data_IF_596375761560
#
_entry.id   IF_596375761560
#
_cell.length_a   1.000
_cell.length_b   1.000
_cell.length_c   1.000
_cell.angle_alpha   90.00
_cell.angle_beta   90.00
_cell.angle_gamma   90.00
#
_symmetry.space_group_name_H-M   'P 1'
#
loop_
_entity.id
_entity.type
_entity.pdbx_description
1 polymer ?
#
# COMPACT_ATOMS: atom_id res chain seq x y z
N UNK A 1 24.59 -0.43 -2.76
CA UNK A 1 23.55 -1.27 -2.04
C UNK A 1 22.03 -1.77 -2.98
N UNK A 2 22.21 -2.98 -3.93
CA UNK A 2 21.11 -1.80 -5.37
C UNK A 2 20.92 -3.45 -5.74
N UNK A 3 20.79 -4.37 -5.20
CA UNK A 3 20.66 -6.01 -5.70
C UNK A 3 19.27 -5.84 -5.84
N UNK A 4 18.88 -7.37 -5.12
CA UNK A 4 17.19 -7.84 -5.00
C UNK A 4 16.51 -7.31 -4.34
N UNK A 5 16.63 -6.74 -3.47
CA UNK A 5 16.51 -5.57 -2.94
C UNK A 5 15.27 -4.29 -3.55
N UNK A 6 15.81 -4.41 -4.64
CA UNK A 6 14.93 -3.41 -5.93
C UNK A 6 13.46 -4.19 -6.36
N UNK A 7 13.64 -5.34 -6.25
CA UNK A 7 12.37 -5.99 -6.48
C UNK A 7 11.25 -6.14 -5.35
N UNK A 8 11.54 -5.69 -4.57
CA UNK A 8 10.73 -5.98 -3.18
C UNK A 8 9.05 -5.25 -3.46
N UNK A 9 9.40 -3.46 -4.29
CA UNK A 9 7.60 -3.35 -5.06
C UNK A 9 7.48 -4.31 -5.73
N UNK A 10 8.05 -4.93 -6.33
CA UNK A 10 7.60 -5.64 -7.28
C UNK A 10 7.18 -7.12 -6.95
N UNK A 11 7.56 -7.38 -5.89
CA UNK A 11 7.10 -8.51 -5.20
C UNK A 11 5.44 -8.45 -4.23
N UNK A 12 5.93 -7.11 -3.66
CA UNK A 12 4.35 -6.21 -2.61
C UNK A 12 3.59 -6.39 -4.00
N UNK A 13 3.41 -5.72 -5.02
CA UNK A 13 2.17 -5.87 -6.08
C UNK A 13 2.09 -7.51 -6.41
N UNK A 14 3.01 -8.30 -6.58
CA UNK A 14 2.64 -9.55 -6.95
C UNK A 14 1.49 -10.20 -5.95
N UNK A 15 2.43 -9.73 -4.39
CA UNK A 15 1.72 -10.70 -3.38
C UNK A 15 0.43 -9.43 -3.15
N UNK A 16 -0.34 -8.50 -3.10
CA UNK A 16 -1.07 -7.78 -3.16
C UNK A 16 -2.48 -8.53 -4.53
N UNK A 17 -1.96 -8.39 -5.70
CA UNK A 17 -3.05 -8.83 -6.39
C UNK A 17 -3.19 -10.03 -6.59
N UNK A 18 -2.57 -11.35 -6.07
CA UNK A 18 -2.58 -12.81 -5.50
C UNK A 18 -3.09 -12.53 -4.31
N UNK A 19 -3.07 -12.04 -3.26
CA UNK A 19 -4.12 -12.36 -2.45
C UNK A 19 -5.31 -11.74 -2.33
N UNK A 20 -5.72 -10.65 -3.34
CA UNK A 20 -7.08 -10.05 -3.51
C UNK A 20 -7.49 -11.12 -4.00
N UNK A 21 -6.90 -12.00 -5.41
CA UNK A 21 -8.00 -12.79 -5.63
C UNK A 21 -8.32 -14.45 -5.25
N UNK A 22 -7.36 -14.88 -4.46
CA UNK A 22 -7.19 -15.83 -3.36
C UNK A 22 -8.49 -15.62 -2.17
N UNK A 23 -8.13 -14.33 -1.34
CA UNK A 23 -9.87 -14.21 -0.85
C UNK A 23 -10.80 -13.46 -1.23
N UNK A 24 -10.47 -13.19 -2.55
CA UNK A 24 -12.55 -13.32 -3.60
C UNK A 24 -13.07 -15.07 -3.80
N UNK A 25 -11.57 -15.11 -4.35
CA UNK A 25 -12.05 -16.65 -4.84
C UNK A 25 -12.88 -17.64 -3.32
N UNK A 26 -12.29 -17.58 -2.13
CA UNK A 26 -12.67 -18.29 -1.12
C UNK A 26 -13.75 -17.96 -0.58
N UNK A 27 -14.02 -16.70 -0.68
CA UNK A 27 -15.31 -16.17 -0.60
C UNK A 27 -16.69 -16.45 -1.65
N UNK A 28 -16.34 -16.42 -2.67
CA UNK A 28 -17.29 -16.93 -3.78
C UNK A 28 -17.54 -18.45 -3.38
N UNK A 29 -16.38 -19.35 -3.07
CA UNK A 29 -16.59 -21.05 -2.97
C UNK A 29 -17.38 -21.15 -1.80
N UNK A 30 -17.05 -20.60 -0.64
CA UNK A 30 -17.55 -20.69 0.56
C UNK A 30 -19.02 -20.07 0.85
N UNK A 31 -19.55 -18.82 -0.14
CA UNK A 31 -20.70 -18.57 -0.15
C UNK A 31 -20.81 -17.74 0.73
N UNK A 32 -20.35 -16.71 1.23
CA UNK A 32 -19.94 -15.72 2.34
C UNK A 32 -19.87 -14.14 1.75
N UNK A 33 -19.73 -14.50 0.13
CA UNK A 33 -20.58 -13.07 -0.61
C UNK A 33 -21.76 -13.28 -1.40
N UNK A 34 -22.51 -12.00 -1.33
CA UNK A 34 -23.33 -12.62 -2.55
C UNK A 34 -23.01 -11.45 -3.81
N UNK A 35 -23.19 -12.43 -5.14
CA UNK A 35 -22.89 -11.52 -6.52
C UNK A 35 -24.10 -10.91 -7.03
N UNK A 36 -25.04 -11.02 -6.49
CA UNK A 36 -26.34 -10.35 -6.89
C UNK A 36 -26.18 -9.36 -6.56
N UNK A 37 -25.80 -8.75 -5.33
CA UNK A 37 -26.12 -7.38 -4.70
C UNK A 37 -24.77 -6.28 -5.64
N UNK A 38 -24.07 -6.63 -6.21
CA UNK A 38 -23.01 -6.27 -7.23
C UNK A 38 -21.36 -6.84 -6.59
N UNK A 39 -20.50 -5.94 -6.92
CA UNK A 39 -19.11 -7.15 -6.78
C UNK A 39 -18.63 -6.55 -5.36
N UNK A 40 -18.49 -7.56 -4.41
CA UNK A 40 -17.99 -7.42 -3.24
C UNK A 40 -16.91 -6.79 -3.39
N UNK A 41 -16.48 -6.04 -1.57
CA UNK A 41 -15.65 -5.06 -1.11
C UNK A 41 -14.35 -6.07 -0.19
N UNK A 42 -13.22 -6.21 -0.76
CA UNK A 42 -12.39 -7.17 -0.46
C UNK A 42 -12.25 -7.54 1.14
N UNK A 43 -12.72 -6.38 1.75
CA UNK A 43 -12.80 -6.54 3.02
C UNK A 43 -13.84 -6.98 3.69
N UNK A 44 -14.97 -7.23 3.13
CA UNK A 44 -16.09 -7.97 3.17
C UNK A 44 -15.95 -9.17 2.79
N UNK A 45 -14.85 -10.07 2.06
CA UNK A 45 -14.60 -10.67 1.48
C UNK A 45 -13.85 -11.97 2.49
N UNK A 46 -12.91 -10.95 3.27
CA UNK A 46 -12.27 -11.45 4.57
C UNK A 46 -12.88 -11.56 5.75
N UNK A 47 -14.25 -11.36 5.68
CA UNK A 47 -14.38 -10.74 7.32
C UNK A 47 -14.86 -12.50 8.28
N UNK A 48 -15.13 -13.23 7.52
CA UNK A 48 -15.60 -14.98 8.10
C UNK A 48 -14.09 -15.65 7.80
N UNK A 49 -13.87 -17.07 9.19
CA UNK A 49 -12.85 -17.89 8.70
C UNK A 49 -13.10 -18.92 7.67
N UNK A 50 -12.62 -19.79 7.18
CA UNK A 50 -10.87 -19.10 7.02
C UNK A 50 -10.35 -18.18 6.30
N UNK A 51 -11.35 -17.61 5.62
CA UNK A 51 -10.61 -16.18 4.63
C UNK A 51 -10.00 -15.28 5.34
N UNK A 52 -10.91 -14.60 6.68
CA UNK A 52 -10.34 -13.82 7.37
C UNK A 52 -8.86 -13.94 8.16
N UNK A 53 -8.44 -15.00 8.10
CA UNK A 53 -7.08 -15.84 8.60
C UNK A 53 -6.27 -15.61 7.51
N UNK A 54 -6.47 -15.48 6.52
CA UNK A 54 -5.58 -15.63 4.90
C UNK A 54 -5.65 -14.15 4.60
N UNK A 55 -6.94 -13.17 4.68
CA UNK A 55 -6.95 -12.19 4.36
C UNK A 55 -5.52 -11.30 5.29
N UNK A 56 -6.13 -11.75 6.58
CA UNK A 56 -5.00 -10.83 7.51
C UNK A 56 -3.24 -11.18 7.75
N UNK A 57 -3.29 -12.68 7.31
CA UNK A 57 -2.05 -12.55 6.80
C UNK A 57 -1.04 -12.46 5.47
N UNK A 58 -2.01 -12.02 4.38
CA UNK A 58 -1.81 -11.46 3.27
C UNK A 58 -1.67 -9.82 3.53
N UNK A 59 -2.25 -9.12 4.28
CA UNK A 59 -2.18 -7.88 4.55
C UNK A 59 -0.96 -7.61 5.55
N UNK A 60 -0.74 -8.70 6.73
CA UNK A 60 0.54 -8.08 7.81
C UNK A 60 1.89 -8.48 6.81
N UNK A 61 1.89 -9.62 5.95
CA UNK A 61 3.07 -9.55 5.19
C UNK A 61 2.86 -8.46 3.92
N UNK A 62 2.12 -8.35 3.90
CA UNK A 62 2.56 -6.80 2.90
C UNK A 62 2.55 -5.64 3.51
N UNK A 63 2.22 -5.33 4.92
CA UNK A 63 2.42 -4.12 5.22
C UNK A 63 3.89 -4.25 6.02
N UNK A 64 4.19 -5.59 6.50
CA UNK A 64 5.85 -5.55 6.81
C UNK A 64 6.94 -5.44 5.62
N UNK A 65 6.61 -5.78 4.46
CA UNK A 65 7.56 -5.59 3.14
C UNK A 65 6.84 -4.12 2.78
N UNK A 66 6.27 -3.53 2.60
CA UNK A 66 5.93 -1.75 2.99
C UNK A 66 6.83 -0.81 4.00
N UNK A 67 6.72 -1.60 4.94
CA UNK A 67 7.14 -0.41 5.74
C UNK A 67 8.90 -1.03 5.43
N UNK A 68 9.19 -1.97 5.40
CA UNK A 68 10.55 -2.13 4.56
C UNK A 68 11.28 -1.23 3.34
N UNK A 69 10.22 -1.11 2.45
CA UNK A 69 10.37 -0.87 1.16
C UNK A 69 9.99 0.86 1.78
N UNK A 70 9.83 1.46 2.56
CA UNK A 70 9.61 2.54 3.05
C UNK A 70 10.88 3.31 3.65
N UNK A 71 11.93 2.40 4.56
CA UNK A 71 13.06 2.52 5.44
C UNK A 71 14.16 1.93 4.15
N UNK A 72 14.04 1.21 3.36
CA UNK A 72 15.15 1.13 2.29
C UNK A 72 14.92 2.64 1.15
N UNK A 73 13.74 3.09 1.09
CA UNK A 73 13.71 4.32 0.26
C UNK A 73 13.72 5.61 0.98
N UNK A 74 13.97 5.34 2.46
CA UNK A 74 14.81 6.36 3.52
C UNK A 74 16.07 6.67 3.47
N UNK A 75 16.81 5.66 3.85
CA UNK A 75 17.98 5.53 3.16
C UNK A 75 18.69 5.92 2.05
N UNK A 76 17.72 5.45 0.34
CA UNK A 76 18.28 5.98 -1.18
C UNK A 76 17.97 7.04 -0.60
N UNK A 77 17.00 8.15 0.02
CA UNK A 77 16.99 9.44 -0.27
C UNK A 77 18.10 10.52 0.61
N UNK A 78 18.18 9.65 1.87
CA UNK A 78 19.29 10.14 2.45
C UNK A 78 21.09 10.29 1.93
N UNK A 79 21.28 9.36 1.26
CA UNK A 79 22.17 9.33 0.31
C UNK A 79 22.25 9.88 -0.83
N UNK A 80 21.25 10.56 -1.57
CA UNK A 80 20.85 11.69 -2.32
C UNK A 80 21.03 12.64 -2.17
N UNK A 81 21.52 13.23 -0.56
CA UNK A 81 21.22 14.30 -0.17
C UNK A 81 19.88 14.53 0.50
N UNK A 82 18.98 14.07 0.18
CA UNK A 82 17.58 14.32 0.86
C UNK A 82 17.78 15.40 2.07
N UNK A 83 17.30 16.45 2.66
CA UNK A 83 17.57 16.66 4.04
C UNK A 83 16.58 15.89 4.91
N UNK A 84 17.19 16.41 6.67
CA UNK A 84 16.63 14.97 7.01
C UNK A 84 14.85 15.27 7.77
N UNK A 85 14.21 16.47 7.50
CA UNK A 85 13.41 16.50 7.93
C UNK A 85 12.19 15.94 6.82
N UNK A 86 12.28 16.75 5.31
CA UNK A 86 11.37 15.76 4.12
C UNK A 86 11.72 14.49 4.31
N UNK A 87 12.69 14.00 4.55
CA UNK A 87 13.33 12.56 4.50
C UNK A 87 12.12 11.79 5.07
N UNK A 88 12.26 11.92 6.96
CA UNK A 88 11.69 11.59 7.62
C UNK A 88 10.13 11.71 8.05
N UNK A 89 9.73 12.73 7.28
CA UNK A 89 8.49 13.31 6.70
C UNK A 89 7.83 11.72 5.84
N UNK A 90 8.19 11.77 4.98
CA UNK A 90 7.57 10.38 3.99
C UNK A 90 7.95 9.14 4.88
N UNK A 91 9.20 8.92 5.45
CA UNK A 91 9.15 7.64 6.26
C UNK A 91 7.99 7.14 7.22
N UNK A 92 7.45 8.46 7.89
CA UNK A 92 6.62 8.18 8.69
C UNK A 92 5.43 8.39 8.27
N UNK A 93 4.98 8.47 7.15
CA UNK A 93 3.70 8.36 6.38
C UNK A 93 3.48 6.77 5.54
N UNK A 94 5.01 6.66 5.05
CA UNK A 94 4.66 5.50 4.52
C UNK A 94 4.24 4.20 5.71
N UNK A 95 5.21 3.97 7.27
CA UNK A 95 5.15 3.64 7.97
C UNK A 95 3.83 3.19 8.54
N UNK A 96 3.17 4.76 8.85
CA UNK A 96 1.67 4.77 9.36
C UNK A 96 0.28 4.00 8.29
N UNK A 97 0.76 4.09 6.89
CA UNK A 97 0.42 3.38 6.39
C UNK A 97 0.48 1.76 5.97
N UNK A 98 1.64 1.28 6.54
CA UNK A 98 1.69 -0.44 6.69
C UNK A 98 1.43 -0.24 8.15
N UNK A 99 1.54 0.59 8.72
CA UNK A 99 0.45 0.04 10.00
C UNK A 99 -0.86 0.45 10.01
N UNK A 100 -1.22 1.34 9.03
CA UNK A 100 -3.34 0.76 8.83
C UNK A 100 -3.32 -0.30 8.21
N UNK A 101 -2.42 -0.68 7.26
CA UNK A 101 -2.50 -1.93 6.28
C UNK A 101 -2.73 -3.19 7.22
N UNK A 102 -1.74 -3.42 8.17
CA UNK A 102 -1.78 -4.28 9.64
C UNK A 102 -3.34 -4.17 10.05
N UNK A 103 -4.02 -3.37 10.69
CA UNK A 103 -5.03 -2.96 11.32
C UNK A 103 -6.38 -3.67 10.75
N UNK A 104 -6.38 -2.85 9.40
CA UNK A 104 -7.00 -3.56 8.36
C UNK A 104 -7.31 -5.38 8.12
N UNK A 105 -5.95 -5.64 8.20
CA UNK A 105 -5.99 -7.27 8.20
C UNK A 105 -6.45 -8.10 9.68
N UNK A 106 -6.16 -7.54 10.66
CA UNK A 106 -6.46 -8.10 12.04
C UNK A 106 -7.66 -7.53 12.33
N UNK A 107 -8.67 -6.20 12.51
CA UNK A 107 -10.01 -6.05 12.75
C UNK A 107 -10.70 -5.90 11.55
N UNK A 108 -11.91 -7.40 11.35
CA UNK A 108 -12.71 -7.41 10.03
C UNK A 108 -13.54 -6.64 10.07
N UNK A 109 -14.18 -6.09 9.23
CA UNK A 109 -15.05 -5.15 8.68
C UNK A 109 -16.19 -5.31 9.62
N UNK A 110 -16.56 -6.37 9.74
CA UNK A 110 -18.11 -7.17 10.38
C UNK A 110 -18.06 -7.24 11.43
N UNK A 111 -16.51 -7.35 12.39
CA UNK A 111 -16.80 -7.61 13.34
C UNK A 111 -16.18 -6.78 14.46
N UNK A 112 -15.60 -5.54 13.76
CA UNK A 112 -14.78 -4.31 14.78
C UNK A 112 -14.76 -3.27 13.37
N UNK A 113 -15.71 -3.00 12.84
CA UNK A 113 -16.07 -1.58 11.92
C UNK A 113 -15.17 -0.56 12.35
N UNK A 114 -15.26 -0.03 13.38
CA UNK A 114 -14.55 1.48 13.82
C UNK A 114 -13.16 1.42 13.41
N UNK A 115 -12.76 0.09 14.43
CA UNK A 115 -11.24 0.30 14.29
C UNK A 115 -10.82 -0.37 12.44
N UNK A 116 -11.42 -1.19 11.95
CA UNK A 116 -11.52 -1.26 10.64
C UNK A 116 -11.01 -0.21 9.76
N UNK A 117 -12.28 0.74 9.78
CA UNK A 117 -11.96 1.78 9.56
C UNK A 117 -10.95 3.03 9.34
N UNK A 118 -10.83 2.97 10.88
CA UNK A 118 -9.34 3.74 11.25
C UNK A 118 -8.24 3.27 10.37
N UNK A 119 -8.05 1.91 10.28
CA UNK A 119 -7.11 1.41 9.38
C UNK A 119 -7.11 1.80 8.13
N UNK A 120 -7.80 1.55 7.75
CA UNK A 120 -8.12 2.12 6.06
C UNK A 120 -8.25 3.17 5.92
N UNK A 121 -8.42 4.62 6.78
CA UNK A 121 -8.42 5.69 6.61
C UNK A 121 -6.40 5.92 6.77
N UNK A 122 -6.01 4.91 7.74
CA UNK A 122 -4.53 4.72 7.70
C UNK A 122 -3.49 4.31 6.80
N UNK A 123 -4.43 3.47 6.10
CA UNK A 123 -3.63 2.58 4.88
C UNK A 123 -3.54 3.43 3.54
N UNK A 124 -4.72 3.91 3.23
CA UNK A 124 -5.03 4.60 1.98
C UNK A 124 -4.55 6.07 1.64
N UNK A 125 -4.69 6.59 2.83
CA UNK A 125 -4.51 8.33 2.35
C UNK A 125 -3.56 8.39 3.14
N UNK A 126 -2.70 7.79 3.92
CA UNK A 126 -1.31 8.11 4.60
C UNK A 126 -0.53 7.36 3.07
N UNK A 127 -0.63 6.49 3.05
CA UNK A 127 -0.07 5.94 1.50
C UNK A 127 -0.54 6.90 0.41
N UNK A 128 -1.42 7.67 -0.01
CA UNK A 128 -1.52 8.50 -1.00
C UNK A 128 -0.77 9.52 -0.67
N UNK A 129 -0.96 9.92 0.39
CA UNK A 129 -0.02 11.26 0.64
C UNK A 129 1.52 10.67 0.85
N UNK A 130 2.23 9.58 0.97
CA UNK A 130 3.61 9.13 0.86
C UNK A 130 3.89 9.20 -0.69
N UNK A 131 3.12 9.18 -1.69
CA UNK A 131 3.06 9.08 -3.13
C UNK A 131 3.33 10.33 -3.33
N UNK A 132 2.55 11.26 -3.03
CA UNK A 132 2.59 12.65 -3.44
C UNK A 132 3.79 13.16 -2.98
N UNK A 133 4.54 12.91 -1.90
CA UNK A 133 5.74 13.47 -1.03
C UNK A 133 6.84 13.06 -1.77
N UNK A 134 6.64 11.61 -2.54
CA UNK A 134 7.79 11.15 -3.13
C UNK A 134 7.96 11.98 -4.30
N UNK A 135 6.64 12.20 -5.04
CA UNK A 135 6.28 13.09 -6.51
C UNK A 135 7.05 14.35 -6.02
N UNK A 136 6.36 14.85 -5.30
CA UNK A 136 7.55 16.28 -5.08
C UNK A 136 8.55 16.42 -4.89
N UNK A 137 9.15 15.40 -4.33
CA UNK A 137 10.67 15.47 -4.20
C UNK A 137 11.33 15.10 -5.39
N UNK A 138 10.68 14.34 -6.33
CA UNK A 138 11.46 13.82 -6.84
C UNK A 138 11.48 14.97 -8.50
N UNK A 139 10.43 15.76 -8.28
CA UNK A 139 10.31 17.32 -9.04
C UNK A 139 11.31 18.40 -8.46
N UNK A 140 11.37 18.49 -7.05
CA UNK A 140 12.19 19.43 -6.60
C UNK A 140 13.77 18.82 -6.80
N UNK A 141 14.42 17.77 -7.25
CA UNK A 141 15.37 16.94 -7.33
C UNK A 141 16.05 17.09 -8.90
N UNK A 142 15.17 17.95 -9.54
CA UNK A 142 15.19 17.30 -11.17
C UNK A 142 16.94 17.43 -11.29
N UNK A 143 17.48 18.59 -10.82
CA UNK A 143 19.12 18.74 -11.47
C UNK A 143 19.63 17.64 -11.05
N UNK A 144 19.52 16.29 -10.36
CA UNK A 144 20.69 15.44 -10.10
C UNK A 144 20.37 13.98 -10.90
N UNK A 145 21.24 13.85 -11.28
CA UNK A 145 21.40 12.49 -12.47
C UNK A 145 20.17 11.27 -11.75
N UNK A 146 19.61 10.95 -12.84
CA UNK A 146 18.41 10.05 -12.84
C UNK A 146 18.76 8.97 -12.65
N UNK A 147 18.48 7.41 -12.37
CA UNK A 147 18.46 6.55 -12.67
C UNK A 147 17.39 5.95 -13.17
N UNK A 148 17.10 6.44 -14.23
CA UNK A 148 15.72 6.03 -15.14
C UNK A 148 14.65 6.76 -16.26
N UNK A 149 14.21 5.87 -16.81
CA UNK A 149 13.56 7.22 -18.03
C UNK A 149 12.70 8.24 -18.01
N UNK A 150 12.95 9.30 -18.80
CA UNK A 150 12.05 10.31 -18.92
C UNK A 150 10.51 10.03 -18.40
N UNK A 151 9.82 9.02 -19.03
CA UNK A 151 8.68 8.81 -18.62
C UNK A 151 7.97 8.56 -17.37
N UNK A 152 8.90 8.30 -15.97
CA UNK A 152 9.27 7.38 -15.20
C UNK A 152 8.02 8.50 -14.05
N UNK A 153 8.46 10.01 -14.33
CA UNK A 153 7.91 11.00 -13.45
C UNK A 153 6.65 11.36 -13.79
N UNK A 154 6.13 11.57 -15.35
CA UNK A 154 4.59 11.29 -15.69
C UNK A 154 3.77 10.46 -15.70
N UNK A 155 4.81 8.87 -15.38
CA UNK A 155 3.69 8.17 -14.55
C UNK A 155 3.64 7.81 -13.57
N UNK A 156 4.26 8.64 -12.53
CA UNK A 156 4.19 8.29 -11.06
C UNK A 156 3.21 9.96 -10.90
N UNK A 157 2.92 10.52 -11.61
CA UNK A 157 1.82 11.37 -11.03
C UNK A 157 0.33 11.01 -11.85
N UNK A 158 0.67 10.20 -13.06
CA UNK A 158 -0.73 9.55 -13.63
C UNK A 158 -1.22 8.69 -12.53
N UNK A 159 -0.64 7.76 -11.72
CA UNK A 159 -0.75 6.71 -10.79
C UNK A 159 -1.11 7.15 -9.92
N UNK A 160 -0.44 8.34 -9.04
CA UNK A 160 -1.18 9.49 -8.09
C UNK A 160 -2.40 10.13 -7.92
N UNK A 161 -2.73 10.43 -8.98
CA UNK A 161 -4.34 11.22 -9.24
C UNK A 161 -5.07 9.77 -9.60
N UNK A 162 -4.55 8.46 -10.24
CA UNK A 162 -5.18 8.17 -10.22
C UNK A 162 -5.62 7.29 -8.33
N UNK A 163 -4.61 7.22 -8.30
CA UNK A 163 -5.35 6.20 -6.57
C UNK A 163 -5.84 7.34 -5.51
N UNK A 164 -5.32 8.68 -5.91
CA UNK A 164 -6.58 9.71 -5.36
C UNK A 164 -7.83 9.76 -5.42
N UNK A 165 -7.85 9.68 -7.23
CA UNK A 165 -9.97 9.24 -7.63
C UNK A 165 -10.32 8.36 -7.02
N UNK A 166 -9.60 6.63 -6.67
CA UNK A 166 -10.33 5.89 -6.00
C UNK A 166 -10.04 5.66 -5.21
N UNK A 167 -9.85 6.66 -4.18
CA UNK A 167 -9.75 6.49 -2.23
C UNK A 167 -11.48 7.09 -2.26
N UNK A 168 -11.49 8.35 -3.27
CA UNK A 168 -12.74 9.20 -3.15
C UNK A 168 -13.86 9.07 -3.95
N UNK A 169 -13.72 7.64 -4.79
CA UNK A 169 -14.90 6.93 -5.36
C UNK A 169 -15.63 6.27 -4.74
#
# INVERSE_FOLDING_TARGET
MWGYLSLLPAFLALWATSGIWIVFALAVANRTVNLSEGFPYISLCGSYPPQSCIFSQLLNVGAAMAAWICILRYHQLRDWGVGKWPNQLILWTGLLSALGTSVVGNFQEKNQKPTHLAGAFLAFVLGNLYFWLQLLLLWRMKSLPRPGGPWIGPLRLGLCCLCTVLIVA
#
